data_IF_592474796472
#
_entry.id   IF_592474796472
#
_cell.length_a   1.000
_cell.length_b   1.000
_cell.length_c   1.000
_cell.angle_alpha   90.00
_cell.angle_beta   90.00
_cell.angle_gamma   90.00
#
_symmetry.space_group_name_H-M   'P 1'
#
loop_
_entity.id
_entity.type
_entity.pdbx_description
1 polymer ?
#
# COMPACT_ATOMS: atom_id res chain seq x y z
N UNK A 1 22.28 -0.37 7.09
CA UNK A 1 22.59 0.43 6.03
C UNK A 1 21.82 1.49 5.72
N UNK A 2 22.34 2.58 4.74
CA UNK A 2 21.16 3.47 4.90
C UNK A 2 20.61 4.13 2.82
N UNK A 3 19.43 4.00 3.21
CA UNK A 3 18.54 4.25 1.71
C UNK A 3 18.59 5.46 1.49
N UNK A 4 17.65 6.20 0.64
CA UNK A 4 16.70 7.24 0.15
C UNK A 4 15.18 7.21 0.63
N UNK A 5 14.83 7.98 1.56
CA UNK A 5 13.70 8.36 2.01
C UNK A 5 12.79 9.22 2.33
N UNK A 6 11.40 9.23 1.94
CA UNK A 6 10.74 10.41 1.98
C UNK A 6 10.15 10.64 3.40
N UNK A 7 10.89 11.44 3.93
CA UNK A 7 10.36 11.93 6.04
C UNK A 7 9.81 12.97 6.07
N UNK A 8 8.26 13.17 6.55
CA UNK A 8 7.54 14.33 7.27
C UNK A 8 8.64 14.63 8.36
N UNK A 9 9.34 15.77 8.23
CA UNK A 9 9.88 16.40 9.63
C UNK A 9 8.69 17.34 10.69
N UNK A 10 7.88 17.71 9.68
CA UNK A 10 6.69 18.21 10.34
C UNK A 10 5.57 18.74 9.60
N UNK A 11 4.45 19.23 10.04
CA UNK A 11 3.53 19.37 9.22
C UNK A 11 3.42 20.11 8.03
N UNK A 12 3.07 19.50 6.80
CA UNK A 12 3.35 19.88 5.57
C UNK A 12 4.98 20.16 4.75
N UNK A 13 5.66 19.43 5.54
CA UNK A 13 7.32 19.14 5.37
C UNK A 13 8.02 18.02 4.49
N UNK A 14 7.63 17.48 4.05
CA UNK A 14 8.15 16.26 3.59
C UNK A 14 9.35 16.62 2.93
N UNK A 15 10.44 15.80 3.08
CA UNK A 15 12.14 16.07 2.40
C UNK A 15 12.44 14.46 1.61
N UNK A 16 12.80 14.46 1.40
CA UNK A 16 14.16 13.30 0.81
C UNK A 16 15.14 13.52 1.45
N UNK A 17 15.36 12.63 2.20
CA UNK A 17 16.53 12.18 3.30
C UNK A 17 17.30 11.18 3.59
N UNK A 18 18.54 10.80 4.05
CA UNK A 18 18.87 9.44 4.00
C UNK A 18 18.19 8.84 5.62
N UNK A 19 18.14 7.40 5.39
CA UNK A 19 16.97 7.13 6.68
C UNK A 19 17.62 5.63 6.58
N UNK A 20 17.79 5.47 7.80
CA UNK A 20 18.77 3.95 8.10
C UNK A 20 17.63 3.00 8.15
N UNK A 21 18.26 2.17 7.34
CA UNK A 21 17.59 0.76 7.15
C UNK A 21 18.61 -0.61 8.18
N UNK A 22 17.63 -1.15 9.29
CA UNK A 22 18.11 -1.82 10.26
C UNK A 22 18.72 -3.12 9.41
N UNK A 23 19.15 -4.15 9.80
CA UNK A 23 19.14 -6.00 9.20
C UNK A 23 17.45 -6.19 9.63
N UNK A 24 16.77 -6.98 8.54
CA UNK A 24 15.29 -7.33 9.37
C UNK A 24 15.47 -8.32 9.97
N UNK A 25 14.71 -8.12 11.46
CA UNK A 25 13.75 -8.89 12.42
C UNK A 25 13.58 -10.47 11.89
N UNK A 26 13.45 -11.11 12.97
CA UNK A 26 13.45 -12.69 12.34
C UNK A 26 12.31 -12.72 11.90
N UNK A 27 10.85 -12.30 12.03
CA UNK A 27 10.06 -12.26 10.88
C UNK A 27 9.89 -11.39 10.28
N UNK A 28 10.68 -10.29 9.70
CA UNK A 28 10.97 -9.62 9.00
C UNK A 28 11.53 -10.05 7.42
N UNK A 29 10.99 -9.49 5.89
CA UNK A 29 11.41 -9.29 4.86
C UNK A 29 11.91 -8.45 4.55
N UNK A 30 12.99 -7.99 4.01
CA UNK A 30 13.88 -6.65 3.70
C UNK A 30 13.00 -6.65 2.37
N UNK A 31 12.60 -5.83 1.64
CA UNK A 31 12.41 -5.04 0.41
C UNK A 31 12.81 -4.10 -0.02
N UNK A 32 13.26 -4.46 -1.21
CA UNK A 32 14.12 -3.34 -2.41
C UNK A 32 13.11 -3.04 -2.83
N UNK A 33 12.11 -1.92 -2.95
CA UNK A 33 11.21 -0.92 -3.70
C UNK A 33 11.37 -0.52 -5.09
N UNK A 34 10.68 -1.39 -5.91
CA UNK A 34 10.42 -0.98 -7.10
C UNK A 34 9.06 0.43 -7.78
N UNK A 35 8.24 0.20 -7.04
CA UNK A 35 7.63 1.09 -7.14
C UNK A 35 6.53 1.42 -5.52
N UNK A 36 6.26 2.41 -5.77
CA UNK A 36 4.99 3.10 -4.10
C UNK A 36 4.27 3.80 -4.73
N UNK A 37 2.82 3.77 -4.16
CA UNK A 37 2.26 4.20 -4.86
C UNK A 37 0.96 5.23 -3.87
N UNK A 38 0.99 6.93 -3.87
CA UNK A 38 0.53 7.62 -2.82
C UNK A 38 -0.82 7.42 -2.85
N UNK A 39 -1.37 6.94 -1.62
CA UNK A 39 -3.19 7.02 -1.23
C UNK A 39 -2.99 8.93 -1.02
N UNK A 40 -3.27 9.51 -2.06
CA UNK A 40 -3.61 10.98 -2.24
C UNK A 40 -4.57 11.48 -0.48
N UNK A 41 -5.44 11.34 -0.16
CA UNK A 41 -6.19 11.57 0.89
C UNK A 41 -5.78 11.28 1.95
N UNK A 42 -5.37 10.26 2.63
CA UNK A 42 -4.68 9.70 3.94
C UNK A 42 -3.67 10.33 4.12
N UNK A 43 -2.42 10.35 3.13
CA UNK A 43 -0.88 10.78 3.14
C UNK A 43 -1.40 12.19 3.41
N UNK A 44 -2.06 13.11 2.50
CA UNK A 44 -2.22 14.14 2.35
C UNK A 44 -2.50 14.79 3.67
N UNK A 45 -3.32 14.05 4.11
CA UNK A 45 -4.33 14.25 5.70
C UNK A 45 -2.78 14.31 6.65
N UNK A 46 -2.29 13.14 7.14
CA UNK A 46 -1.16 12.86 7.67
C UNK A 46 0.58 13.85 7.54
N UNK A 47 0.28 13.80 6.13
CA UNK A 47 1.84 15.08 6.21
C UNK A 47 1.81 16.93 6.38
N UNK A 48 0.26 16.56 6.48
CA UNK A 48 -0.54 18.23 6.94
C UNK A 48 -0.34 18.69 8.03
N UNK A 49 -0.73 17.55 8.94
CA UNK A 49 -1.09 17.60 10.43
C UNK A 49 -2.29 17.56 10.48
N UNK A 50 -3.24 17.42 9.60
CA UNK A 50 -4.94 16.92 10.21
C UNK A 50 -5.02 16.23 11.83
N UNK A 51 -6.01 17.03 12.40
CA UNK A 51 -6.14 16.44 14.14
C UNK A 51 -6.65 14.94 14.02
N UNK A 52 -6.15 14.60 15.03
CA UNK A 52 -6.57 13.10 14.87
C UNK A 52 -6.59 12.10 13.64
N UNK A 53 -5.51 12.73 12.78
CA UNK A 53 -5.41 11.59 11.61
C UNK A 53 -4.05 11.53 11.53
N UNK A 54 -3.02 12.36 12.18
CA UNK A 54 -1.81 12.02 11.69
C UNK A 54 -0.36 11.78 12.65
N UNK A 55 0.47 10.57 12.25
CA UNK A 55 1.43 10.19 13.24
C UNK A 55 2.42 11.41 14.10
N UNK A 56 2.84 10.73 15.14
CA UNK A 56 3.99 11.68 15.74
C UNK A 56 5.03 11.97 14.58
N UNK A 57 5.58 13.34 14.36
CA UNK A 57 6.65 13.26 13.61
C UNK A 57 7.88 13.20 14.33
N UNK A 58 9.39 12.88 13.70
CA UNK A 58 9.13 12.27 12.18
C UNK A 58 8.32 11.25 11.76
N UNK A 59 7.99 11.04 10.55
CA UNK A 59 7.75 9.14 10.23
C UNK A 59 7.84 9.62 8.53
N UNK A 60 8.15 8.45 8.21
CA UNK A 60 8.00 7.77 6.58
C UNK A 60 6.81 7.61 6.18
N UNK A 61 6.15 8.82 5.24
CA UNK A 61 4.73 8.16 5.07
C UNK A 61 4.95 7.11 3.61
N UNK A 62 3.35 6.35 3.56
CA UNK A 62 3.58 5.57 2.57
C UNK A 62 3.31 3.80 3.03
N UNK A 63 2.95 2.94 2.65
CA UNK A 63 1.76 2.18 2.77
C UNK A 63 1.77 0.83 1.85
N UNK A 64 1.68 1.67 0.37
CA UNK A 64 1.26 0.51 -0.88
C UNK A 64 2.76 0.74 -1.85
N UNK A 65 3.27 -0.43 -1.40
CA UNK A 65 4.25 -0.29 -1.93
C UNK A 65 4.47 -2.02 -2.70
N UNK A 66 5.24 -1.93 -3.61
CA UNK A 66 5.89 -3.41 -4.43
C UNK A 66 7.42 -3.43 -4.76
N UNK A 67 7.95 -4.56 -4.55
CA UNK A 67 9.44 -4.61 -4.90
C UNK A 67 9.54 -6.22 -4.70
N UNK A 68 11.16 -6.24 -4.73
CA UNK A 68 11.89 -7.60 -4.54
C UNK A 68 12.49 -7.74 -2.91
N UNK A 69 11.95 -8.89 -2.56
CA UNK A 69 12.95 -9.34 -1.44
C UNK A 69 14.64 -9.23 -1.43
N UNK A 70 15.30 -8.75 -0.73
CA UNK A 70 16.84 -9.02 -1.00
C UNK A 70 17.54 -9.25 0.54
N UNK A 71 16.50 -9.57 1.20
CA UNK A 71 17.07 -10.31 2.67
C UNK A 71 15.88 -10.76 3.40
N UNK A 72 15.93 -12.15 4.09
CA UNK A 72 15.14 -12.27 4.98
C UNK A 72 15.35 -12.41 6.26
N UNK A 73 14.70 -12.34 7.60
CA UNK A 73 15.33 -12.68 9.02
C UNK A 73 15.09 -14.16 9.63
N UNK A 74 15.23 -15.08 10.18
CA UNK A 74 15.56 -16.27 10.51
C UNK A 74 14.50 -16.97 10.39
N UNK A 75 13.51 -16.52 11.00
CA UNK A 75 11.91 -17.53 11.25
C UNK A 75 10.93 -16.87 9.94
N UNK A 76 11.31 -16.46 8.77
CA UNK A 76 10.47 -16.06 7.70
C UNK A 76 10.23 -17.15 6.64
N UNK A 77 9.58 -17.76 6.27
CA UNK A 77 8.90 -18.96 5.89
C UNK A 77 8.28 -18.46 4.44
N UNK A 78 8.14 -19.13 3.28
CA UNK A 78 8.03 -18.86 2.25
C UNK A 78 8.00 -17.56 1.11
N UNK A 79 9.30 -16.78 2.06
CA UNK A 79 9.68 -15.82 0.66
C UNK A 79 11.11 -16.02 0.98
N UNK A 80 11.94 -15.91 -0.05
CA UNK A 80 13.88 -16.00 -0.34
C UNK A 80 13.87 -14.45 -1.32
N UNK A 81 15.26 -14.04 -1.03
CA UNK A 81 16.08 -13.37 -2.22
C UNK A 81 15.60 -13.39 -3.48
N UNK A 82 15.08 -12.43 -4.21
CA UNK A 82 14.63 -12.71 -5.52
C UNK A 82 13.04 -12.52 -5.84
N UNK A 83 12.28 -12.59 -5.11
CA UNK A 83 10.71 -12.86 -4.92
C UNK A 83 10.33 -11.35 -4.52
N UNK A 84 9.72 -11.66 -5.77
CA UNK A 84 8.61 -10.52 -6.10
C UNK A 84 7.50 -10.00 -5.39
N UNK A 85 7.46 -8.86 -4.48
CA UNK A 85 6.49 -9.00 -3.56
C UNK A 85 5.92 -7.80 -3.57
N UNK A 86 4.04 -7.48 -3.07
CA UNK A 86 3.51 -6.49 -2.45
C UNK A 86 3.40 -6.04 -1.35
N UNK A 87 3.57 -5.14 -0.75
CA UNK A 87 3.08 -5.11 0.82
C UNK A 87 2.40 -4.18 1.37
N UNK A 88 1.76 -4.51 2.24
CA UNK A 88 0.21 -3.69 2.45
C UNK A 88 0.52 -3.34 4.67
N UNK A 89 1.96 -2.75 4.41
CA UNK A 89 2.09 -2.14 5.95
C UNK A 89 2.30 -0.82 6.22
N UNK A 90 2.28 -0.75 7.36
CA UNK A 90 1.77 1.01 7.87
C UNK A 90 3.07 1.84 7.05
N UNK A 91 4.30 1.02 7.76
CA UNK A 91 5.60 1.57 8.27
C UNK A 91 6.46 1.23 7.16
N UNK A 92 6.53 0.77 5.79
CA UNK A 92 7.10 0.65 5.06
C UNK A 92 7.58 1.78 4.42
N UNK A 93 6.75 2.82 3.97
CA UNK A 93 7.00 3.90 3.93
C UNK A 93 7.56 4.05 1.92
N UNK A 94 7.66 5.15 1.73
CA UNK A 94 8.45 5.69 0.26
C UNK A 94 9.74 5.68 0.70
N UNK A 95 9.92 4.00 0.86
CA UNK A 95 11.83 4.97 0.68
C UNK A 95 12.40 3.49 -0.33
N UNK A 96 13.62 3.48 -0.88
CA UNK A 96 14.01 2.87 -1.67
C UNK A 96 14.02 0.93 -0.92
N UNK A 97 14.26 1.10 0.06
CA UNK A 97 14.63 -0.53 1.36
C UNK A 97 13.86 0.03 1.97
N UNK A 98 13.10 -1.05 2.95
CA UNK A 98 12.11 -1.01 4.27
C UNK A 98 12.02 -2.85 4.46
N UNK A 99 12.30 -2.55 5.53
CA UNK A 99 11.90 -4.04 6.67
C UNK A 99 10.25 -4.25 6.89
N UNK A 100 9.85 -5.27 6.50
CA UNK A 100 8.10 -5.84 6.51
C UNK A 100 8.24 -6.84 7.26
N UNK A 101 7.04 -7.04 8.18
CA UNK A 101 6.72 -8.34 8.61
C UNK A 101 6.11 -9.37 7.59
N UNK A 102 6.65 -10.40 7.86
CA UNK A 102 6.03 -12.00 6.40
C UNK A 102 4.74 -11.67 6.88
N UNK A 103 3.75 -11.93 7.62
CA UNK A 103 2.43 -11.57 7.19
C UNK A 103 2.07 -10.51 6.73
N UNK A 104 2.77 -9.38 6.15
CA UNK A 104 2.43 -8.10 5.57
C UNK A 104 3.11 -8.13 4.79
N UNK A 105 3.08 -9.50 3.84
CA UNK A 105 3.82 -9.28 2.67
C UNK A 105 2.70 -10.34 1.39
N UNK A 106 2.65 -10.05 0.33
CA UNK A 106 2.24 -11.24 -0.40
C UNK A 106 3.26 -10.94 -1.94
N UNK A 107 3.43 -12.79 -2.49
CA UNK A 107 3.91 -12.82 -3.64
C UNK A 107 3.11 -12.05 -4.99
N UNK A 108 3.56 -11.57 -6.20
CA UNK A 108 2.98 -10.73 -7.23
C UNK A 108 3.18 -12.19 -7.58
N UNK A 109 1.93 -12.29 -8.75
CA UNK A 109 1.66 -13.34 -9.74
C UNK A 109 2.11 -12.81 -10.93
N UNK A 110 2.70 -13.94 -11.57
CA UNK A 110 3.33 -13.89 -12.96
C UNK A 110 2.56 -13.07 -14.22
N UNK A 111 3.29 -11.88 -14.42
CA UNK A 111 2.66 -10.92 -15.49
C UNK A 111 2.45 -10.12 -15.06
N UNK A 112 2.44 -9.35 -13.55
CA UNK A 112 1.92 -8.37 -12.82
C UNK A 112 2.67 -7.38 -12.64
N UNK A 113 3.16 -6.35 -12.84
CA UNK A 113 4.16 -5.57 -12.80
C UNK A 113 3.82 -4.69 -11.69
N UNK A 114 5.12 -4.15 -10.89
CA UNK A 114 5.55 -3.51 -9.66
C UNK A 114 4.17 -2.59 -8.95
N UNK A 115 4.00 -1.71 -10.43
CA UNK A 115 3.29 -0.69 -10.26
C UNK A 115 1.77 -1.25 -10.49
N UNK A 116 1.14 -2.42 -10.58
CA UNK A 116 0.11 -2.55 -10.32
C UNK A 116 0.05 -3.18 -9.39
N UNK A 117 0.97 -4.00 -9.20
CA UNK A 117 0.79 -4.71 -7.57
C UNK A 117 0.90 -3.87 -6.17
N UNK A 118 1.52 -2.54 -6.62
CA UNK A 118 1.29 -1.28 -5.24
C UNK A 118 -0.30 -0.99 -5.22
N UNK A 119 -1.16 -1.39 -6.36
CA UNK A 119 -2.15 -1.06 -5.79
C UNK A 119 -2.80 -1.84 -4.43
N UNK A 120 -2.12 -2.89 -4.01
CA UNK A 120 -2.68 -4.30 -3.70
C UNK A 120 -3.10 -3.72 -2.28
N UNK A 121 -3.05 -2.99 -0.97
CA UNK A 121 -3.70 -2.40 -0.08
C UNK A 121 -4.46 -1.60 -0.19
N UNK A 122 -4.61 -1.05 -1.43
CA UNK A 122 -5.79 0.35 -1.67
C UNK A 122 -7.02 -0.67 -2.31
N UNK A 123 -6.88 -1.73 -3.43
CA UNK A 123 -7.49 -2.87 -3.76
C UNK A 123 -8.13 -3.71 -2.75
N UNK A 124 -7.21 -4.11 -1.46
CA UNK A 124 -7.76 -4.72 -0.48
C UNK A 124 -8.74 -3.79 0.22
N UNK A 125 -8.57 -2.57 0.23
CA UNK A 125 -9.68 -2.19 1.27
C UNK A 125 -11.01 -1.80 -0.07
N UNK A 126 -10.63 -1.22 -1.36
CA UNK A 126 -11.95 -1.50 -1.75
C UNK A 126 -12.78 -2.36 -2.03
N UNK A 127 -11.71 -3.83 -2.13
CA UNK A 127 -12.80 -4.65 -2.29
C UNK A 127 -13.43 -5.53 -0.92
N UNK A 128 -12.98 -4.82 0.31
CA UNK A 128 -13.65 -5.34 1.38
C UNK A 128 -14.81 -4.39 1.55
N UNK A 129 -14.79 -2.98 0.66
CA UNK A 129 -16.14 -2.29 0.64
C UNK A 129 -17.46 -2.84 -0.11
N UNK A 130 -16.40 -3.18 -1.03
CA UNK A 130 -17.95 -3.77 -1.69
C UNK A 130 -18.19 -5.25 -1.15
N UNK A 131 -17.30 -6.54 -0.55
CA UNK A 131 -17.85 -7.59 -0.09
C UNK A 131 -18.81 -6.85 0.68
N UNK A 132 -19.09 -6.27 1.90
CA UNK A 132 -19.56 -5.22 2.71
C UNK A 132 -21.02 -5.13 2.14
N UNK A 133 -21.35 -4.54 1.30
CA UNK A 133 -22.56 -4.57 0.35
C UNK A 133 -23.54 -5.75 -0.02
N UNK A 134 -22.75 -6.63 -0.15
CA UNK A 134 -23.17 -8.05 -0.33
C UNK A 134 -24.01 -8.05 -1.67
N UNK A 135 -23.64 -7.58 -2.79
CA UNK A 135 -24.42 -7.39 -4.12
C UNK A 135 -24.67 -8.62 -4.62
N UNK A 136 -25.58 -8.25 -5.26
CA UNK A 136 -26.63 -9.67 -6.05
C UNK A 136 -26.32 -9.46 -7.41
N UNK A 137 -26.37 -9.97 -8.31
CA UNK A 137 -26.06 -10.45 -9.54
C UNK A 137 -26.77 -9.30 -10.14
N UNK A 138 -27.10 -8.23 -11.00
CA UNK A 138 -28.02 -7.46 -11.62
C UNK A 138 -28.35 -6.74 -10.75
N UNK A 139 -27.94 -6.12 -9.62
CA UNK A 139 -28.15 -4.95 -8.44
C UNK A 139 -27.24 -3.85 -8.76
N UNK A 140 -28.31 -2.56 -8.87
CA UNK A 140 -27.67 -1.37 -9.60
C UNK A 140 -26.41 -0.56 -8.38
N UNK A 141 -25.55 -0.31 -8.88
CA UNK A 141 -24.45 0.05 -7.42
C UNK A 141 -24.14 1.83 -7.99
N UNK A 142 -24.28 2.82 -7.18
CA UNK A 142 -23.64 4.01 -7.11
C UNK A 142 -22.44 3.99 -6.35
N UNK A 143 -21.50 4.15 -6.58
CA UNK A 143 -20.04 5.24 -6.18
C UNK A 143 -20.03 6.48 -6.08
N UNK A 144 -20.04 7.24 -4.58
CA UNK A 144 -19.55 8.28 -4.57
C UNK A 144 -18.13 8.79 -4.44
N UNK A 145 -17.47 9.70 -5.22
CA UNK A 145 -16.02 9.65 -5.25
C UNK A 145 -15.69 9.17 -6.24
N UNK A 146 -14.76 9.13 -6.97
CA UNK A 146 -13.78 8.66 -7.88
C UNK A 146 -12.06 8.80 -7.64
N UNK A 147 -12.26 9.28 -6.30
CA UNK A 147 -10.51 9.11 -5.65
C UNK A 147 -10.07 7.39 -6.28
N UNK A 148 -9.49 7.24 -5.66
CA UNK A 148 -8.46 5.61 -6.25
C UNK A 148 -9.35 4.37 -5.24
N UNK A 149 -9.90 4.66 -4.39
CA UNK A 149 -10.53 3.68 -3.73
C UNK A 149 -11.82 3.75 -4.41
N UNK A 150 -12.93 4.55 -4.69
CA UNK A 150 -13.67 4.42 -5.50
C UNK A 150 -13.49 3.68 -7.02
N UNK A 151 -12.38 4.36 -7.54
CA UNK A 151 -12.10 3.48 -8.73
C UNK A 151 -11.83 2.03 -8.77
N UNK A 152 -11.27 1.56 -7.63
CA UNK A 152 -11.05 0.17 -7.36
C UNK A 152 -12.42 -0.63 -7.34
N UNK A 153 -13.37 -0.02 -6.87
CA UNK A 153 -14.33 -0.23 -5.88
C UNK A 153 -15.86 -0.54 -7.21
N UNK A 154 -15.82 0.50 -8.26
CA UNK A 154 -16.23 0.31 -9.56
C UNK A 154 -15.80 -0.87 -9.85
N UNK A 155 -14.52 -1.15 -10.29
CA UNK A 155 -13.99 -2.25 -10.98
C UNK A 155 -14.74 -3.39 -10.66
N UNK A 156 -14.67 -3.52 -9.15
CA UNK A 156 -14.91 -4.74 -8.40
C UNK A 156 -16.63 -5.07 -8.63
N UNK A 157 -17.00 -3.52 -8.64
CA UNK A 157 -18.51 -3.89 -8.14
C UNK A 157 -19.32 -4.11 -9.89
N UNK A 158 -18.27 -4.20 -11.03
CA UNK A 158 -18.53 -4.63 -11.98
C UNK A 158 -18.52 -5.56 -11.98
N UNK A 159 -17.37 -6.26 -11.52
CA UNK A 159 -17.27 -8.40 -11.86
C UNK A 159 -17.64 -8.66 -10.76
N UNK A 160 -18.26 -8.17 -10.07
CA UNK A 160 -19.43 -8.36 -9.21
C UNK A 160 -20.40 -8.81 -9.27
N UNK A 161 -21.04 -8.14 -10.74
CA UNK A 161 -22.30 -8.30 -11.50
C UNK A 161 -23.10 -7.22 -11.26
N UNK A 162 -22.92 -6.11 -10.99
CA UNK A 162 -23.52 -5.21 -10.57
C UNK A 162 -23.79 -4.07 -11.88
N UNK A 163 -25.89 -4.16 -12.07
CA UNK A 163 -25.57 -3.54 -13.25
C UNK A 163 -27.10 -2.92 -13.05
N UNK A 164 -27.27 -1.15 -13.74
CA UNK A 164 -26.00 -0.66 -14.09
C UNK A 164 -25.08 -0.38 -12.81
N UNK A 165 -23.69 0.04 -13.01
CA UNK A 165 -22.48 0.42 -11.98
C UNK A 165 -22.31 2.03 -12.69
N UNK A 166 -22.91 2.52 -11.13
CA UNK A 166 -22.63 4.30 -11.90
C UNK A 166 -21.41 4.96 -11.02
N UNK A 167 -20.93 5.54 -11.64
CA UNK A 167 -20.00 6.44 -10.87
C UNK A 167 -20.31 8.08 -10.71
N UNK A 168 -20.05 8.41 -10.04
CA UNK A 168 -20.56 10.20 -9.35
C UNK A 168 -19.53 10.82 -8.11
N UNK A 169 -18.79 11.67 -9.21
CA UNK A 169 -17.35 12.76 -8.39
C UNK A 169 -18.17 14.08 -8.21
#
# INVERSE_FOLDING_TARGET
>A
MKCKGIVAIGPGDPRLIDVDVPDPGPHEVQVKMAATLVSAGTERAWVNGIPNATPAYPYIPGYCCAGEVVKTGSEVVGFEPGDRVATFAVDVGHREIGNVRDLEVVHIPEGVSYEHAAFTSLGQTSLQGVRKCKIELGESVASLGLGIVGILAMQFTHLAGAQPAIALD
#
